data_IF_342572904241
#
_entry.id   IF_342572904241
#
_cell.length_a   1.000
_cell.length_b   1.000
_cell.length_c   1.000
_cell.angle_alpha   90.00
_cell.angle_beta   90.00
_cell.angle_gamma   90.00
#
_symmetry.space_group_name_H-M   'P 1'
#
loop_
_entity.id
_entity.type
_entity.pdbx_description
1 polymer ?
#
# COMPACT_ATOMS: atom_id res chain seq x y z
N UNK A 1 -13.28 -32.41 1.35
CA UNK A 1 -13.31 -33.43 1.77
C UNK A 1 -11.74 -33.66 1.78
N UNK A 2 -11.11 -33.72 3.31
CA UNK A 2 -9.61 -33.82 3.87
C UNK A 2 -9.29 -35.13 3.10
N UNK A 3 -7.69 -34.72 2.24
CA UNK A 3 -6.79 -36.14 1.33
C UNK A 3 -6.73 -37.46 2.73
N UNK A 4 -7.34 -38.54 2.54
CA UNK A 4 -6.96 -39.24 3.89
C UNK A 4 -5.54 -39.28 3.17
N UNK A 5 -5.50 -39.16 4.54
CA UNK A 5 -3.39 -39.36 4.97
C UNK A 5 -3.41 -40.55 5.05
N UNK A 6 -3.43 -41.34 3.87
CA UNK A 6 -2.64 -43.25 3.99
C UNK A 6 -1.12 -43.12 4.50
N UNK A 7 -1.54 -43.85 6.12
CA UNK A 7 -0.09 -43.72 6.61
C UNK A 7 1.19 -44.43 6.22
N UNK A 8 1.98 -43.58 6.50
CA UNK A 8 3.48 -43.10 5.76
C UNK A 8 4.56 -44.74 5.59
N UNK A 9 3.78 -45.52 6.73
CA UNK A 9 4.10 -47.05 6.91
C UNK A 9 3.45 -48.29 5.69
N UNK A 10 2.50 -47.33 5.09
CA UNK A 10 2.08 -48.50 4.16
C UNK A 10 2.82 -48.15 2.88
N UNK A 11 3.16 -47.01 2.63
CA UNK A 11 3.95 -46.42 1.17
C UNK A 11 5.04 -47.11 1.73
N UNK A 12 5.69 -46.86 2.41
CA UNK A 12 7.16 -47.66 2.70
C UNK A 12 7.24 -49.03 2.98
N UNK A 13 6.00 -49.28 3.52
CA UNK A 13 5.84 -51.20 3.38
C UNK A 13 5.78 -51.55 1.60
N UNK A 14 4.93 -51.03 1.47
CA UNK A 14 4.80 -50.92 -0.10
C UNK A 14 5.64 -51.45 -0.94
N UNK A 15 6.47 -50.14 -0.74
CA UNK A 15 7.32 -50.12 -1.56
C UNK A 15 9.01 -50.86 -1.20
N UNK A 16 8.97 -50.82 -0.09
CA UNK A 16 9.88 -52.06 1.04
C UNK A 16 9.40 -53.41 -0.08
N UNK A 17 8.21 -53.74 0.22
CA UNK A 17 8.14 -55.18 -0.54
C UNK A 17 8.05 -55.58 -2.00
N UNK A 18 8.05 -53.98 -2.72
CA UNK A 18 8.18 -54.05 -4.28
C UNK A 18 9.63 -53.78 -4.13
N UNK A 19 10.86 -53.24 -3.83
CA UNK A 19 12.32 -53.55 -3.78
C UNK A 19 12.62 -54.65 -3.72
N UNK A 20 12.56 -55.19 -2.39
CA UNK A 20 12.62 -56.99 -2.12
C UNK A 20 12.13 -57.88 -3.28
N UNK A 21 10.96 -57.62 -3.39
CA UNK A 21 10.01 -58.93 -4.16
C UNK A 21 11.11 -58.24 -5.63
N UNK A 22 11.45 -56.82 -5.91
CA UNK A 22 11.81 -57.05 -7.27
C UNK A 22 13.46 -57.22 -7.73
N UNK A 23 14.11 -57.16 -5.81
CA UNK A 23 15.41 -57.47 -6.32
C UNK A 23 15.32 -59.04 -6.09
N UNK A 24 14.84 -59.81 -5.30
CA UNK A 24 14.74 -61.21 -5.19
C UNK A 24 13.95 -61.91 -6.66
N UNK A 25 13.32 -61.23 -7.43
CA UNK A 25 13.08 -61.65 -8.59
C UNK A 25 14.27 -61.04 -9.36
N UNK A 26 15.03 -60.05 -9.54
CA UNK A 26 16.45 -60.09 -10.56
C UNK A 26 17.34 -61.44 -9.55
N UNK A 27 17.83 -61.50 -9.15
CA UNK A 27 18.57 -62.87 -8.48
C UNK A 27 18.18 -63.76 -8.90
N UNK A 28 16.90 -64.73 -8.69
CA UNK A 28 16.20 -65.80 -9.19
C UNK A 28 16.22 -65.87 -10.59
N UNK A 29 15.90 -65.35 -11.09
CA UNK A 29 15.87 -65.58 -12.86
C UNK A 29 17.24 -65.23 -13.15
N UNK A 30 18.44 -64.52 -12.70
CA UNK A 30 19.51 -64.26 -13.27
C UNK A 30 19.61 -62.98 -14.02
N UNK A 31 20.81 -62.98 -14.23
CA UNK A 31 21.15 -61.63 -15.26
C UNK A 31 20.29 -61.79 -16.98
N UNK A 32 18.52 -61.71 -16.74
CA UNK A 32 18.50 -61.74 -17.67
C UNK A 32 17.73 -60.55 -18.36
N UNK A 33 17.93 -60.56 -19.56
CA UNK A 33 17.48 -59.33 -20.68
C UNK A 33 16.03 -58.73 -20.08
N UNK A 34 14.98 -59.41 -18.81
CA UNK A 34 13.89 -59.04 -18.90
C UNK A 34 14.41 -58.34 -16.67
N UNK A 35 15.69 -59.01 -16.45
CA UNK A 35 15.90 -57.88 -15.47
C UNK A 35 16.56 -56.45 -14.73
N UNK A 36 16.87 -56.03 -16.56
CA UNK A 36 17.47 -54.70 -16.43
C UNK A 36 16.14 -54.10 -16.15
N UNK A 37 15.05 -53.96 -17.21
CA UNK A 37 13.96 -53.26 -16.89
C UNK A 37 13.63 -52.73 -15.55
N UNK A 38 13.50 -54.05 -14.72
CA UNK A 38 12.90 -54.21 -13.75
C UNK A 38 13.32 -53.33 -12.55
N UNK A 39 14.82 -53.63 -12.65
CA UNK A 39 16.22 -53.00 -11.98
C UNK A 39 16.05 -51.44 -12.04
N UNK A 40 15.63 -50.87 -13.91
CA UNK A 40 15.47 -49.47 -14.16
C UNK A 40 14.52 -48.62 -13.67
N UNK A 41 13.42 -49.51 -13.34
CA UNK A 41 12.07 -49.49 -12.88
C UNK A 41 12.16 -48.90 -10.84
N UNK A 42 13.07 -50.03 -10.42
CA UNK A 42 13.13 -50.32 -9.17
C UNK A 42 14.11 -48.98 -8.51
N UNK A 43 15.34 -48.42 -9.34
CA UNK A 43 16.24 -47.19 -9.67
C UNK A 43 15.32 -46.16 -9.42
N UNK A 44 14.41 -46.20 -10.58
CA UNK A 44 13.64 -44.82 -10.78
C UNK A 44 12.80 -44.46 -9.89
N UNK A 45 12.05 -45.56 -9.18
CA UNK A 45 11.21 -45.16 -7.93
C UNK A 45 12.02 -44.87 -6.82
N UNK A 46 12.90 -45.73 -6.69
CA UNK A 46 14.28 -45.13 -5.61
C UNK A 46 14.51 -44.24 -5.10
N UNK A 47 15.06 -43.44 -6.75
CA UNK A 47 15.48 -42.07 -6.56
C UNK A 47 14.47 -41.20 -6.95
N UNK A 48 13.06 -41.50 -7.09
CA UNK A 48 11.89 -40.38 -6.93
C UNK A 48 11.77 -40.32 -5.35
N UNK A 49 12.01 -41.13 -4.54
CA UNK A 49 11.81 -40.95 -3.28
C UNK A 49 12.69 -40.43 -2.50
N UNK A 50 14.11 -40.51 -2.95
CA UNK A 50 14.76 -39.35 -2.69
C UNK A 50 15.25 -37.79 -2.99
N UNK A 51 14.66 -37.69 -4.06
CA UNK A 51 14.75 -36.60 -4.88
C UNK A 51 13.53 -36.07 -4.26
N UNK A 52 13.80 -34.50 -4.26
CA UNK A 52 12.64 -33.63 -4.75
C UNK A 52 12.79 -32.73 -6.14
N UNK A 53 12.21 -32.81 -7.11
CA UNK A 53 12.36 -31.18 -8.12
C UNK A 53 11.38 -30.50 -8.16
N UNK A 54 11.60 -29.11 -7.57
CA UNK A 54 11.26 -27.98 -7.10
C UNK A 54 11.51 -27.08 -8.49
N UNK A 55 10.06 -26.87 -8.86
CA UNK A 55 9.83 -26.12 -10.43
C UNK A 55 10.35 -24.78 -9.82
N UNK A 56 10.46 -24.03 -11.28
CA UNK A 56 11.01 -23.00 -11.54
C UNK A 56 10.12 -21.65 -11.29
N UNK A 57 11.09 -21.12 -10.23
CA UNK A 57 10.19 -19.85 -9.35
C UNK A 57 9.34 -20.31 -8.18
N UNK A 58 9.71 -21.32 -7.49
CA UNK A 58 9.47 -21.66 -6.50
C UNK A 58 10.24 -22.26 -5.60
N UNK A 59 9.71 -22.12 -4.41
CA UNK A 59 10.22 -22.52 -2.84
C UNK A 59 9.69 -23.79 -2.06
N UNK A 60 9.95 -24.39 -2.08
CA UNK A 60 9.37 -26.07 -0.92
C UNK A 60 9.97 -25.71 0.24
N UNK A 61 8.85 -26.01 0.87
CA UNK A 61 9.41 -26.33 2.47
C UNK A 61 9.24 -27.95 3.05
N UNK A 62 10.37 -28.46 3.29
CA UNK A 62 10.14 -29.59 3.77
C UNK A 62 10.71 -29.87 5.48
N UNK A 63 9.77 -30.46 5.73
CA UNK A 63 10.13 -30.86 7.40
C UNK A 63 10.15 -32.35 7.60
N UNK A 64 11.85 -32.42 8.31
CA UNK A 64 11.94 -33.68 9.40
C UNK A 64 11.34 -33.34 10.39
N UNK A 65 10.56 -35.08 9.88
CA UNK A 65 9.24 -35.72 10.72
C UNK A 65 10.10 -35.79 12.20
N UNK A 66 11.72 -36.31 12.01
CA UNK A 66 12.24 -36.81 13.24
C UNK A 66 12.70 -36.14 14.10
N UNK A 67 13.15 -34.76 13.71
CA UNK A 67 13.71 -33.69 14.25
C UNK A 67 12.83 -32.54 14.42
N UNK A 68 11.85 -32.36 13.48
CA UNK A 68 10.65 -31.12 13.71
C UNK A 68 11.57 -29.95 12.74
N UNK A 69 13.17 -30.55 12.30
CA UNK A 69 13.54 -29.52 11.97
C UNK A 69 13.14 -29.09 10.20
N UNK A 70 12.89 -27.65 10.31
CA UNK A 70 12.71 -27.17 8.89
C UNK A 70 13.62 -26.96 7.76
N UNK A 71 13.97 -26.95 6.42
CA UNK A 71 14.68 -26.49 5.40
C UNK A 71 13.69 -26.33 4.41
N UNK A 72 14.47 -25.15 3.47
CA UNK A 72 13.47 -24.68 2.15
C UNK A 72 14.47 -24.95 1.05
N UNK A 73 13.65 -25.97 -0.12
CA UNK A 73 13.94 -26.05 -0.99
C UNK A 73 14.14 -25.45 -2.19
N UNK A 74 14.71 -24.33 -2.85
CA UNK A 74 14.41 -23.40 -4.35
C UNK A 74 14.71 -24.15 -5.69
N UNK A 75 14.29 -23.77 -6.27
CA UNK A 75 14.47 -24.58 -7.68
C UNK A 75 15.83 -25.33 -8.22
N UNK A 76 15.20 -26.46 -8.80
CA UNK A 76 15.93 -27.61 -9.17
C UNK A 76 15.91 -28.46 -8.24
N UNK A 77 17.13 -29.86 -8.40
CA UNK A 77 16.84 -31.15 -8.24
C UNK A 77 17.52 -30.98 -6.86
N UNK A 78 16.82 -31.43 -5.94
CA UNK A 78 17.24 -31.87 -3.89
C UNK A 78 17.12 -33.39 -3.98
N UNK A 79 18.10 -33.38 -2.88
CA UNK A 79 18.15 -34.92 -2.12
C UNK A 79 16.77 -34.63 -1.08
N UNK A 80 16.17 -35.51 -0.76
CA UNK A 80 15.55 -35.41 0.31
C UNK A 80 15.24 -36.98 1.30
N UNK A 81 15.44 -36.52 2.60
CA UNK A 81 15.45 -38.10 2.96
C UNK A 81 13.86 -38.54 3.36
N UNK A 82 13.64 -39.80 3.50
CA UNK A 82 12.45 -40.71 2.94
C UNK A 82 11.18 -40.24 4.05
N UNK A 83 12.11 -40.10 5.75
CA UNK A 83 11.19 -39.15 6.66
C UNK A 83 11.22 -37.38 6.71
N UNK A 84 11.37 -37.08 5.69
CA UNK A 84 11.10 -35.55 5.21
C UNK A 84 9.63 -35.72 4.70
N UNK A 85 8.86 -34.76 4.99
CA UNK A 85 8.26 -34.27 4.01
C UNK A 85 7.38 -32.99 4.01
N UNK A 86 7.55 -33.12 2.46
CA UNK A 86 6.89 -31.72 2.03
C UNK A 86 5.55 -31.12 2.29
N UNK A 87 5.72 -30.02 2.66
CA UNK A 87 4.43 -29.25 3.44
C UNK A 87 3.50 -27.82 2.47
N UNK A 88 4.70 -27.21 1.55
CA UNK A 88 3.70 -26.40 1.08
C UNK A 88 4.91 -26.00 0.08
N UNK A 89 4.17 -25.50 -1.10
CA UNK A 89 4.99 -24.53 -2.47
C UNK A 89 4.33 -23.18 -2.41
N UNK A 90 6.18 -22.33 -2.30
CA UNK A 90 5.48 -21.07 -2.46
C UNK A 90 6.01 -20.53 -3.74
N UNK A 91 5.28 -19.39 -4.46
CA UNK A 91 5.40 -19.04 -5.04
C UNK A 91 6.36 -17.82 -5.05
N UNK A 92 7.61 -17.55 -5.63
CA UNK A 92 8.26 -16.76 -5.42
C UNK A 92 8.33 -15.21 -5.99
N UNK A 93 7.33 -14.99 -7.21
CA UNK A 93 6.52 -14.13 -7.82
C UNK A 93 5.51 -13.51 -7.44
N UNK A 94 5.28 -13.84 -6.00
CA UNK A 94 3.98 -13.44 -5.25
C UNK A 94 4.22 -11.99 -4.86
N UNK A 95 3.22 -11.16 -5.74
CA UNK A 95 3.71 -9.77 -4.84
C UNK A 95 2.54 -9.06 -4.21
N UNK A 96 2.37 -8.83 -2.89
CA UNK A 96 1.23 -8.43 -1.86
C UNK A 96 1.17 -6.97 -2.64
N UNK A 97 0.51 -6.26 -2.97
CA UNK A 97 0.25 -4.59 -3.87
C UNK A 97 -0.79 -4.20 -3.04
N UNK A 98 -0.90 -3.09 -2.30
CA UNK A 98 -1.90 -2.61 -2.45
C UNK A 98 -2.01 -1.09 -2.36
N UNK A 99 -2.86 -0.46 -2.71
CA UNK A 99 -3.01 0.76 -2.90
C UNK A 99 -3.95 1.54 -1.86
N UNK A 100 -3.57 2.61 -1.00
CA UNK A 100 -4.57 2.48 0.03
C UNK A 100 -4.66 4.37 -0.21
N UNK A 101 -5.65 5.13 0.32
CA UNK A 101 -6.53 6.26 -0.03
C UNK A 101 -6.92 6.24 1.92
N UNK A 102 -5.90 7.39 2.70
CA UNK A 102 -6.54 7.24 3.95
C UNK A 102 -6.39 9.08 4.42
N UNK A 103 -6.75 9.67 5.35
CA UNK A 103 -7.02 11.15 6.03
C UNK A 103 -6.41 10.93 6.98
N UNK A 104 -5.04 11.83 7.18
CA UNK A 104 -4.35 11.89 8.21
C UNK A 104 -4.60 13.59 8.78
N UNK A 105 -4.56 13.73 10.02
CA UNK A 105 -4.26 15.11 10.77
C UNK A 105 -3.12 15.64 10.84
N UNK A 106 -2.35 16.84 10.26
CA UNK A 106 -1.59 17.31 10.30
C UNK A 106 -1.43 18.80 11.53
N UNK A 107 -0.71 19.24 11.70
CA UNK A 107 -0.66 20.65 12.84
C UNK A 107 -1.91 21.73 12.23
N UNK A 108 -2.19 21.53 11.41
CA UNK A 108 -3.07 22.38 10.61
C UNK A 108 -4.36 22.02 10.17
N UNK A 109 -4.32 21.13 9.57
CA UNK A 109 -5.57 20.59 8.72
C UNK A 109 -5.65 19.12 8.62
N UNK A 110 -7.00 18.56 7.87
CA UNK A 110 -6.50 17.24 7.55
C UNK A 110 -5.73 16.86 5.82
N UNK A 111 -4.83 15.83 5.42
CA UNK A 111 -4.94 15.95 4.65
C UNK A 111 -4.98 14.27 3.85
N UNK A 112 -5.63 14.71 2.92
CA UNK A 112 -6.27 13.14 2.00
C UNK A 112 -4.64 12.58 1.54
N UNK A 113 -4.13 11.16 1.79
CA UNK A 113 -2.91 10.92 1.40
C UNK A 113 -3.29 9.48 0.59
N UNK A 114 -2.62 9.53 -0.65
CA UNK A 114 -2.09 8.16 -1.19
C UNK A 114 -1.30 7.36 -1.45
N UNK A 115 -0.92 6.36 -1.28
CA UNK A 115 0.06 5.87 -0.90
C UNK A 115 0.33 4.16 -1.54
N UNK A 116 0.79 3.80 -1.80
CA UNK A 116 1.27 1.91 -2.27
C UNK A 116 2.04 1.80 -1.78
N UNK A 117 2.21 0.03 -1.31
CA UNK A 117 3.11 -0.56 -1.11
C UNK A 117 3.26 -1.83 -1.33
N UNK A 118 4.07 -2.19 -1.48
CA UNK A 118 4.30 -3.81 -2.20
C UNK A 118 5.51 -4.72 -1.29
N UNK A 119 4.65 -5.56 -1.09
CA UNK A 119 5.44 -6.59 -0.21
C UNK A 119 6.10 -8.06 -1.30
N UNK A 120 7.18 -8.47 -1.28
CA UNK A 120 7.75 -9.55 -1.47
C UNK A 120 8.67 -10.44 -0.48
N UNK A 121 8.50 -11.82 -0.92
CA UNK A 121 9.37 -12.82 -0.18
C UNK A 121 10.53 -12.46 -0.19
N UNK A 122 11.57 -12.64 0.87
CA UNK A 122 12.86 -12.16 0.52
C UNK A 122 13.78 -13.33 0.59
N UNK A 123 14.37 -13.62 -0.69
CA UNK A 123 15.04 -15.06 -0.88
C UNK A 123 16.23 -14.52 -1.32
N UNK A 124 16.99 -13.56 -0.69
CA UNK A 124 18.44 -12.68 -0.78
C UNK A 124 19.13 -13.09 0.54
N UNK A 125 20.48 -13.37 0.12
CA UNK A 125 21.49 -13.70 1.53
C UNK A 125 21.54 -15.54 1.87
N UNK A 126 22.28 -15.16 2.69
CA UNK A 126 23.10 -16.63 3.83
C UNK A 126 21.35 -17.01 4.20
N UNK A 127 20.48 -15.80 4.90
CA UNK A 127 19.28 -16.83 5.44
C UNK A 127 18.13 -16.43 4.76
N UNK A 128 18.52 -16.92 3.33
CA UNK A 128 16.96 -16.89 2.65
C UNK A 128 16.43 -18.10 2.38
N UNK A 129 16.49 -18.99 3.26
CA UNK A 129 16.19 -20.69 3.16
C UNK A 129 14.82 -20.04 4.98
N UNK A 130 15.59 -19.64 5.70
CA UNK A 130 14.96 -18.81 7.21
C UNK A 130 13.90 -17.92 6.81
N UNK A 131 13.67 -17.14 6.17
CA UNK A 131 13.27 -15.52 5.67
C UNK A 131 11.59 -16.47 4.60
N UNK A 132 11.87 -17.32 3.85
CA UNK A 132 10.71 -18.29 3.67
C UNK A 132 9.97 -19.03 4.22
N UNK A 133 10.83 -19.68 5.38
CA UNK A 133 9.99 -19.99 6.17
C UNK A 133 8.93 -18.93 7.15
N UNK A 134 9.20 -18.31 7.46
CA UNK A 134 9.27 -16.95 8.32
C UNK A 134 7.93 -16.66 7.35
N UNK A 135 8.33 -15.79 6.14
CA UNK A 135 6.86 -15.87 5.37
C UNK A 135 5.77 -16.98 5.01
N UNK A 136 6.03 -17.65 4.98
CA UNK A 136 5.30 -19.01 4.87
C UNK A 136 4.24 -19.33 6.22
N UNK A 137 4.78 -19.09 7.52
CA UNK A 137 4.50 -18.95 8.72
C UNK A 137 3.01 -17.66 8.86
N UNK A 138 2.83 -17.05 7.95
CA UNK A 138 1.88 -15.73 8.11
C UNK A 138 0.69 -16.03 6.69
N UNK A 139 -0.50 -15.85 7.17
CA UNK A 139 -1.49 -15.73 5.99
C UNK A 139 -1.29 -14.12 5.85
N UNK A 140 -1.25 -14.61 3.89
CA UNK A 140 -1.12 -13.08 2.90
C UNK A 140 -1.97 -11.54 4.13
N UNK A 141 -2.90 -12.13 4.40
CA UNK A 141 -3.60 -10.86 4.40
C UNK A 141 -3.67 -10.36 6.22
N UNK A 142 -2.71 -11.59 6.97
CA UNK A 142 -2.56 -10.68 8.48
C UNK A 142 -1.15 -10.16 7.82
N UNK A 143 0.00 -10.29 7.12
CA UNK A 143 1.05 -9.65 6.75
C UNK A 143 0.91 -8.23 6.38
N UNK A 144 -0.35 -8.28 5.12
CA UNK A 144 -1.49 -6.73 4.37
C UNK A 144 -1.61 -5.86 5.92
N UNK A 145 -2.26 -6.73 6.80
CA UNK A 145 -3.24 -5.55 7.99
C UNK A 145 -1.69 -5.02 8.93
N UNK A 146 -1.36 -6.35 9.14
CA UNK A 146 0.21 -5.08 9.43
C UNK A 146 0.77 -4.52 9.36
N UNK A 147 1.39 -4.55 8.11
CA UNK A 147 2.07 -3.93 7.15
C UNK A 147 1.57 -2.37 6.66
N UNK A 148 0.16 -2.21 6.78
CA UNK A 148 -1.07 -0.95 6.91
C UNK A 148 -0.83 -0.21 7.56
N UNK A 149 -1.19 -1.17 9.45
CA UNK A 149 -0.65 -1.02 10.49
C UNK A 149 0.58 0.32 10.33
N UNK A 150 1.22 -0.39 10.23
CA UNK A 150 2.78 0.52 10.63
C UNK A 150 3.44 1.47 9.51
N UNK A 151 2.39 1.41 8.26
CA UNK A 151 2.65 2.59 7.51
C UNK A 151 1.44 3.73 7.50
N UNK A 152 0.56 3.12 8.07
CA UNK A 152 -0.53 4.28 8.61
C UNK A 152 -0.01 5.04 9.96
N UNK A 153 0.34 4.43 10.81
CA UNK A 153 1.15 4.90 12.13
C UNK A 153 2.65 5.92 11.86
N UNK A 154 3.15 5.41 10.53
CA UNK A 154 4.52 6.01 10.37
C UNK A 154 4.12 7.65 9.57
N UNK A 155 3.00 7.24 9.01
CA UNK A 155 2.59 8.55 8.32
C UNK A 155 1.89 9.40 9.13
N UNK A 156 1.16 8.76 9.99
CA UNK A 156 -0.12 9.47 10.92
C UNK A 156 1.34 10.25 12.12
N UNK A 157 2.38 9.80 12.26
CA UNK A 157 3.48 10.32 12.92
C UNK A 157 4.02 11.76 12.53
N UNK A 158 4.17 11.02 11.00
CA UNK A 158 5.24 12.57 10.63
C UNK A 158 3.70 13.41 9.85
N UNK A 159 2.82 13.37 10.22
CA UNK A 159 2.24 14.34 9.21
C UNK A 159 1.41 15.48 10.48
N UNK A 160 1.55 14.27 11.84
CA UNK A 160 1.04 15.09 13.09
C UNK A 160 2.31 16.08 13.45
N UNK A 161 3.55 16.08 13.50
CA UNK A 161 4.40 16.57 13.08
C UNK A 161 4.79 18.06 12.39
N UNK A 162 4.03 18.01 11.08
CA UNK A 162 4.15 18.85 10.19
C UNK A 162 2.87 19.42 9.90
N UNK A 163 3.14 21.20 9.23
CA UNK A 163 2.31 21.79 8.73
C UNK A 163 2.05 21.20 7.19
N UNK A 164 0.05 21.84 6.76
CA UNK A 164 -0.20 20.58 5.20
C UNK A 164 0.66 21.36 4.49
N UNK A 165 0.88 22.72 4.28
CA UNK A 165 1.55 22.63 2.91
C UNK A 165 2.98 22.58 2.87
N UNK A 166 4.17 21.71 3.90
CA UNK A 166 5.17 21.36 3.50
C UNK A 166 4.33 19.69 3.01
N UNK A 167 3.32 19.17 3.81
CA UNK A 167 3.28 18.01 3.47
C UNK A 167 2.47 17.73 1.84
N UNK A 168 2.82 18.68 1.05
CA UNK A 168 2.40 18.41 -0.37
C UNK A 168 4.06 17.58 -1.24
N UNK A 169 4.60 17.91 -0.71
CA UNK A 169 6.10 17.78 -1.06
C UNK A 169 6.47 16.65 -0.84
N UNK A 170 5.80 14.92 -1.96
CA UNK A 170 6.10 13.30 -1.54
C UNK A 170 7.14 13.34 -1.71
N UNK A 171 7.73 14.09 -2.18
CA UNK A 171 9.77 13.14 -2.36
C UNK A 171 10.76 13.59 -0.88
N UNK A 172 9.90 14.65 -0.14
CA UNK A 172 10.19 14.74 1.04
C UNK A 172 9.68 14.28 1.99
N UNK A 173 8.49 13.40 2.03
CA UNK A 173 7.81 12.48 2.98
C UNK A 173 8.30 11.36 2.93
N UNK A 174 8.29 10.90 1.49
CA UNK A 174 9.03 9.41 1.16
C UNK A 174 10.33 9.35 1.51
N UNK A 175 11.22 10.11 1.56
CA UNK A 175 12.33 10.02 2.40
C UNK A 175 12.29 10.28 3.88
N UNK A 176 11.33 10.63 4.49
CA UNK A 176 11.68 11.54 5.81
C UNK A 176 10.66 10.49 6.68
N UNK A 177 9.82 10.07 5.82
CA UNK A 177 9.06 9.00 7.02
C UNK A 177 8.75 7.78 6.45
N UNK A 178 9.58 7.49 5.28
CA UNK A 178 9.81 5.90 5.13
C UNK A 178 11.69 5.56 4.71
N UNK A 179 12.15 6.65 4.10
CA UNK A 179 13.43 6.14 3.71
C UNK A 179 14.46 6.84 4.97
N UNK A 180 14.08 7.42 6.05
CA UNK A 180 15.34 7.46 6.64
C UNK A 180 14.87 7.16 7.90
N UNK A 181 15.84 7.15 9.38
CA UNK A 181 15.41 7.60 10.58
C UNK A 181 14.63 6.44 11.41
N UNK A 182 14.20 6.68 12.33
CA UNK A 182 13.09 5.93 12.61
C UNK A 182 11.97 4.78 12.04
N UNK A 183 11.73 5.69 10.22
CA UNK A 183 10.91 5.13 9.70
C UNK A 183 11.35 3.95 8.88
N UNK A 184 12.41 4.08 8.71
CA UNK A 184 13.60 3.24 7.77
C UNK A 184 13.84 1.91 9.05
N UNK A 185 14.64 2.44 9.74
CA UNK A 185 14.57 1.22 11.12
C UNK A 185 13.24 0.03 11.26
N UNK A 186 11.99 0.75 11.01
CA UNK A 186 10.70 -0.13 12.02
C UNK A 186 10.07 -1.06 10.54
N UNK A 187 10.63 -0.06 9.35
CA UNK A 187 10.92 -1.43 8.31
C UNK A 187 11.39 -2.15 7.91
N UNK A 188 13.23 -1.97 8.44
CA UNK A 188 13.64 -2.89 8.38
C UNK A 188 13.31 -4.12 9.10
N UNK A 189 12.89 -3.64 10.61
CA UNK A 189 12.03 -4.74 11.61
C UNK A 189 11.51 -5.19 11.21
N UNK A 190 10.80 -4.90 10.51
CA UNK A 190 9.06 -5.71 9.62
C UNK A 190 9.78 -6.57 8.86
N UNK A 191 10.41 -6.50 8.11
CA UNK A 191 11.55 -7.28 7.06
C UNK A 191 11.43 -8.36 7.52
N UNK A 192 12.64 -7.98 8.71
CA UNK A 192 13.11 -9.02 9.37
C UNK A 192 12.13 -10.29 10.20
N UNK A 193 11.52 -9.68 10.35
CA UNK A 193 10.57 -10.15 11.48
C UNK A 193 9.54 -11.20 10.79
N UNK A 194 9.40 -10.79 9.18
CA UNK A 194 8.38 -11.49 8.28
C UNK A 194 9.16 -12.00 7.32
N UNK A 195 10.25 -12.21 6.79
CA UNK A 195 11.38 -12.53 6.10
C UNK A 195 10.73 -11.98 4.42
N UNK A 196 10.35 -10.55 4.44
CA UNK A 196 10.14 -9.81 3.53
C UNK A 196 10.85 -8.46 2.85
N UNK A 197 10.82 -8.55 1.81
CA UNK A 197 11.54 -7.36 1.40
C UNK A 197 10.14 -6.04 1.04
N UNK A 198 10.04 -5.21 1.71
CA UNK A 198 8.66 -4.02 1.48
C UNK A 198 9.40 -2.82 0.83
N UNK A 199 8.30 -2.64 -0.44
CA UNK A 199 8.75 -0.94 -1.10
C UNK A 199 7.17 -0.23 -0.67
N UNK A 200 7.50 0.77 0.12
CA UNK A 200 6.40 1.70 0.61
C UNK A 200 6.64 3.07 -0.32
N UNK A 201 6.02 3.51 -1.12
CA UNK A 201 5.76 4.85 -1.26
C UNK A 201 4.41 5.55 -1.62
N UNK A 202 4.72 7.13 -1.17
CA UNK A 202 3.31 7.96 -1.72
C UNK A 202 3.32 8.41 -2.91
N UNK A 203 2.12 8.25 -3.44
CA UNK A 203 1.52 8.71 -4.79
C UNK A 203 0.62 9.77 -4.94
N UNK A 204 0.29 10.34 -3.94
CA UNK A 204 -0.35 11.82 -3.66
C UNK A 204 -0.63 12.00 -1.89
N UNK A 205 -0.73 13.45 -1.73
CA UNK A 205 -1.02 14.38 -0.64
C UNK A 205 -0.99 15.55 -0.92
N UNK A 206 -2.79 15.92 -0.29
CA UNK A 206 -3.21 16.98 -0.48
C UNK A 206 -4.08 16.88 0.54
N UNK A 207 -4.85 19.11 0.73
CA UNK A 207 -6.12 18.87 1.67
C UNK A 207 -7.03 18.17 1.15
N UNK A 208 -7.65 17.53 2.30
CA UNK A 208 -9.14 17.08 2.12
C UNK A 208 -10.18 18.36 1.21
N UNK A 209 -10.40 18.32 0.48
CA UNK A 209 -11.74 19.01 -0.38
C UNK A 209 -12.21 20.26 0.89
N UNK A 210 -13.11 19.87 1.89
CA UNK A 210 -13.10 20.27 3.30
C UNK A 210 -12.11 21.47 3.63
N UNK A 211 -11.22 20.85 4.05
CA UNK A 211 -9.89 21.73 4.37
C UNK A 211 -9.31 22.77 3.14
N UNK A 212 -9.29 22.19 1.88
CA UNK A 212 -8.81 23.40 0.96
C UNK A 212 -9.86 24.19 1.02
N UNK A 213 -11.37 23.95 0.74
CA UNK A 213 -12.25 25.30 0.82
C UNK A 213 -12.64 26.00 1.93
N UNK A 214 -12.06 25.66 3.14
CA UNK A 214 -12.09 26.43 4.01
C UNK A 214 -10.82 27.18 3.54
N UNK A 215 -9.65 26.71 3.74
CA UNK A 215 -8.10 27.62 3.64
C UNK A 215 -8.55 28.57 1.91
N UNK A 216 -9.20 28.42 1.16
CA UNK A 216 -9.59 29.26 -0.04
C UNK A 216 -10.87 30.16 0.50
N UNK A 217 -11.36 29.83 1.22
CA UNK A 217 -12.32 31.01 2.46
C UNK A 217 -11.85 32.05 3.27
N UNK A 218 -10.94 31.28 4.00
CA UNK A 218 -9.72 32.36 4.49
C UNK A 218 -9.07 32.81 3.31
N UNK A 219 -8.09 32.64 2.78
CA UNK A 219 -7.08 33.32 1.75
C UNK A 219 -8.21 34.43 1.30
N UNK A 220 -9.38 34.10 0.39
CA UNK A 220 -10.52 35.81 0.36
C UNK A 220 -10.72 36.26 1.48
N UNK A 221 -10.66 35.90 2.36
CA UNK A 221 -11.18 37.03 3.07
C UNK A 221 -10.06 38.26 3.29
N UNK A 222 -9.05 36.98 4.11
CA UNK A 222 -7.62 37.81 4.49
C UNK A 222 -7.13 38.73 3.18
N UNK A 223 -6.96 38.46 1.88
CA UNK A 223 -7.15 39.90 0.33
C UNK A 223 -8.32 40.36 0.21
N UNK A 224 -9.60 40.26 0.80
CA UNK A 224 -10.39 40.92 1.06
C UNK A 224 -10.18 42.56 2.09
N UNK A 225 -9.78 41.86 3.40
CA UNK A 225 -9.45 42.62 4.51
C UNK A 225 -8.36 43.45 3.86
N UNK A 226 -7.55 43.21 3.37
CA UNK A 226 -5.82 43.62 2.93
C UNK A 226 -5.93 44.56 2.05
N UNK A 227 -7.06 44.52 0.99
CA UNK A 227 -7.59 45.42 -0.19
C UNK A 227 -8.25 46.51 0.51
N UNK A 228 -9.49 46.10 1.46
CA UNK A 228 -9.92 47.53 2.29
C UNK A 228 -9.40 47.66 2.87
N UNK A 229 -7.75 47.41 3.35
CA UNK A 229 -6.89 48.44 4.13
C UNK A 229 -5.86 49.11 3.14
N UNK A 230 -6.02 49.15 2.26
CA UNK A 230 -5.05 49.41 0.95
C UNK A 230 -6.17 50.66 0.76
N UNK A 231 -7.41 50.36 0.39
CA UNK A 231 -8.36 51.29 -0.25
C UNK A 231 -8.50 52.68 1.24
N UNK A 232 -8.38 52.09 2.18
CA UNK A 232 -8.69 53.54 3.13
C UNK A 232 -7.54 54.28 3.20
N UNK A 233 -5.95 53.38 3.46
CA UNK A 233 -4.98 54.00 3.51
C UNK A 233 -4.23 54.94 2.60
N UNK A 234 -4.95 54.65 0.85
CA UNK A 234 -4.12 55.26 -0.21
C UNK A 234 -5.22 55.53 -1.29
N UNK A 235 -6.60 54.89 -1.42
CA UNK A 235 -7.61 54.95 -2.25
C UNK A 235 -7.04 54.99 -3.75
N UNK A 236 -8.06 54.57 -4.20
CA UNK A 236 -7.75 54.77 -5.62
C UNK A 236 -6.96 55.63 -6.71
N UNK A 237 -7.31 56.95 -5.92
CA UNK A 237 -6.71 58.32 -6.72
C UNK A 237 -5.98 59.14 -5.54
N UNK A 238 -5.55 58.58 -4.55
CA UNK A 238 -4.51 59.37 -3.74
C UNK A 238 -5.61 59.88 -2.58
N UNK A 239 -6.75 59.90 -2.60
CA UNK A 239 -7.06 60.19 -1.27
C UNK A 239 -7.63 58.86 -0.40
N UNK A 240 -7.39 58.46 0.79
CA UNK A 240 -7.87 57.83 1.75
C UNK A 240 -9.56 58.07 2.04
N UNK A 241 -10.32 56.43 1.33
CA UNK A 241 -11.34 55.92 1.62
C UNK A 241 -12.43 55.36 3.31
N UNK A 242 -13.53 55.80 3.55
CA UNK A 242 -14.04 55.58 4.35
C UNK A 242 -14.15 54.22 4.60
N UNK A 243 -14.43 53.33 5.19
CA UNK A 243 -14.13 51.98 5.49
C UNK A 243 -15.35 51.38 4.64
N UNK A 244 -16.64 52.06 4.94
CA UNK A 244 -17.69 51.14 4.33
C UNK A 244 -17.40 51.44 2.66
N UNK A 245 -16.76 52.27 1.95
CA UNK A 245 -16.59 52.51 0.53
C UNK A 245 -15.27 51.92 -0.02
N UNK A 246 -14.41 51.49 0.70
CA UNK A 246 -13.51 50.57 0.96
C UNK A 246 -13.97 49.43 0.77
N UNK A 247 -14.96 48.93 2.03
CA UNK A 247 -15.25 47.58 1.16
C UNK A 247 -16.34 47.16 0.58
N UNK A 248 -16.94 47.85 -0.11
CA UNK A 248 -17.99 48.05 -1.17
C UNK A 248 -17.04 48.08 -2.98
N UNK A 249 -15.56 48.90 -2.62
CA UNK A 249 -15.12 48.80 -3.50
C UNK A 249 -14.26 47.39 -3.44
N UNK A 250 -13.70 46.89 -2.22
CA UNK A 250 -13.40 45.70 -2.51
C UNK A 250 -14.11 44.43 -2.97
N UNK A 251 -15.66 44.50 -2.62
CA UNK A 251 -16.74 43.52 -3.03
C UNK A 251 -16.62 43.58 -4.65
N UNK A 252 -16.30 45.12 -5.43
CA UNK A 252 -16.70 45.11 -6.25
C UNK A 252 -15.45 44.00 -7.49
N UNK A 253 -14.65 44.71 -6.52
CA UNK A 253 -13.12 44.04 -7.16
C UNK A 253 -13.14 42.17 -6.92
N UNK A 254 -13.32 41.55 -6.18
CA UNK A 254 -13.21 40.17 -6.18
C UNK A 254 -14.36 39.71 -6.39
N UNK A 255 -15.12 40.23 -7.72
CA UNK A 255 -16.28 39.54 -7.68
C UNK A 255 -16.12 39.81 -9.74
N UNK A 256 -15.21 39.46 -10.29
CA UNK A 256 -15.12 39.65 -12.00
C UNK A 256 -16.79 39.55 -12.40
N UNK A 257 -17.21 40.59 -12.96
CA UNK A 257 -18.42 40.27 -13.92
C UNK A 257 -19.98 40.56 -12.89
N UNK A 258 -19.73 41.16 -11.31
CA UNK A 258 -20.74 41.97 -10.87
C UNK A 258 -20.51 43.55 -11.09
N UNK A 259 -21.65 43.86 -11.38
CA UNK A 259 -22.35 45.04 -11.63
C UNK A 259 -22.99 45.88 -10.39
N UNK A 260 -23.23 46.69 -9.85
CA UNK A 260 -23.97 47.18 -8.68
C UNK A 260 -24.85 47.79 -9.49
N UNK A 261 -26.58 47.59 -9.30
CA UNK A 261 -27.66 48.66 -9.91
C UNK A 261 -28.04 49.00 -8.35
N UNK A 262 -27.50 50.21 -8.62
CA UNK A 262 -28.30 51.22 -7.36
C UNK A 262 -29.50 51.96 -8.07
N UNK A 263 -30.80 50.75 -7.54
CA UNK A 263 -32.34 51.20 -7.77
C UNK A 263 -32.62 52.13 -6.76
N UNK A 264 -32.62 53.20 -6.60
CA UNK A 264 -33.05 54.14 -5.79
C UNK A 264 -34.56 54.11 -5.83
N UNK A 265 -35.58 53.46 -5.15
CA UNK A 265 -36.65 53.32 -4.65
C UNK A 265 -36.97 54.52 -4.12
N UNK A 266 -37.49 55.83 -4.83
CA UNK A 266 -38.10 56.71 -3.94
C UNK A 266 -39.47 56.29 -3.51
N UNK A 267 -39.79 55.65 -2.68
CA UNK A 267 -41.25 55.63 -2.11
C UNK A 267 -41.56 56.60 -1.71
N UNK A 268 -42.50 57.30 -2.47
CA UNK A 268 -43.38 58.45 -1.51
C UNK A 268 -43.88 57.92 -0.44
N UNK A 269 -43.81 58.01 0.95
CA UNK A 269 -44.71 57.89 1.86
C UNK A 269 -43.84 56.79 2.82
N UNK A 270 -42.76 56.73 2.83
CA UNK A 270 -41.86 55.57 3.63
C UNK A 270 -40.33 56.24 3.96
N UNK A 271 -40.73 56.97 5.28
CA UNK A 271 -39.33 57.77 5.45
C UNK A 271 -38.42 56.92 6.08
N UNK A 272 -38.60 55.26 6.82
CA UNK A 272 -37.32 54.74 7.58
C UNK A 272 -37.12 53.37 6.32
N UNK A 273 -37.24 53.48 5.15
CA UNK A 273 -37.14 52.48 4.28
C UNK A 273 -35.29 53.28 3.72
N UNK A 274 -34.03 53.11 4.32
CA UNK A 274 -32.44 52.75 4.03
C UNK A 274 -32.46 51.87 3.43
N UNK A 275 -31.62 52.41 2.30
CA UNK A 275 -30.95 51.96 1.20
C UNK A 275 -30.79 50.32 0.90
N UNK A 276 -31.85 50.13 0.05
CA UNK A 276 -31.83 48.06 -0.21
C UNK A 276 -30.96 48.12 -1.40
N UNK A 277 -29.79 48.02 -1.08
CA UNK A 277 -28.32 47.40 -1.96
C UNK A 277 -28.69 45.83 -2.52
N UNK A 278 -29.13 46.18 -3.75
CA UNK A 278 -28.88 44.14 -4.40
C UNK A 278 -28.19 44.34 -4.44
N UNK A 279 -27.18 43.23 -4.79
CA UNK A 279 -26.32 42.75 -5.79
C UNK A 279 -26.97 41.51 -6.75
N UNK A 280 -26.56 41.64 -7.78
CA UNK A 280 -27.16 40.95 -9.33
C UNK A 280 -25.73 40.29 -9.58
N UNK A 281 -25.41 39.24 -10.58
CA UNK A 281 -24.68 39.33 -11.82
C UNK A 281 -25.34 39.05 -12.89
N UNK A 282 -24.78 39.32 -13.59
CA UNK A 282 -25.07 38.87 -15.36
C UNK A 282 -24.19 37.37 -15.69
N UNK A 283 -25.45 37.01 -15.60
CA UNK A 283 -25.22 35.51 -16.35
C UNK A 283 -24.84 35.61 -18.04
N UNK A 284 -24.01 35.27 -18.44
CA UNK A 284 -23.56 35.69 -19.74
C UNK A 284 -24.31 34.80 -20.59
N UNK A 285 -25.15 33.51 -20.37
CA UNK A 285 -26.18 32.76 -20.80
C UNK A 285 -27.77 33.56 -20.71
N UNK A 286 -26.93 34.60 -21.44
CA UNK A 286 -28.93 35.26 -22.06
C UNK A 286 -29.05 34.41 -22.88
N UNK A 287 -30.17 33.05 -22.91
CA UNK A 287 -31.28 33.17 -24.08
C UNK A 287 -31.17 32.90 -25.27
N UNK A 288 -31.61 32.08 -25.61
CA UNK A 288 -32.29 31.80 -27.14
C UNK A 288 -33.89 31.33 -26.47
N UNK A 289 -34.83 31.34 -27.22
CA UNK A 289 -36.49 30.80 -26.88
C UNK A 289 -36.59 29.50 -27.03
#
# INVERSE_FOLDING_TARGET
MPPTKTPVEVYTGLISVFTVVGLLCALVVGLSWWSVPILLVTMAVTIGLYTENVPGYSARIIINQLTSRQRTLFQGLHLKLFWESVTQDIDLRVELKEVLTETYPSKDALMETKYIYTIRPNFSGVYAGENIVLYASYEEDAIKMEARALFSMLLSDYYGRNVGEDLKDKAQINQEAFGEGSGLTRIQEFEASHGVDVFVRLEDSDFTAGAQAARDALSRAKSFKETVDILMQKGADGYAMDRKEAEKVAKLLNLPGVQEYLITLDAKGVENLRDVTFLGGINPKGGKK
#
